data_IF_099248693134
#
_entry.id   IF_099248693134
#
_cell.length_a   1.000
_cell.length_b   1.000
_cell.length_c   1.000
_cell.angle_alpha   90.00
_cell.angle_beta   90.00
_cell.angle_gamma   90.00
#
_symmetry.space_group_name_H-M   'P 1'
#
loop_
_entity.id
_entity.type
_entity.pdbx_description
1 polymer ?
#
# COMPACT_ATOMS: atom_id res chain seq x y z
N UNK A 1 -16.70 6.18 -13.65
CA UNK A 1 -16.87 6.43 -14.65
C UNK A 1 -15.42 6.66 -15.42
N UNK A 2 -15.04 5.64 -16.93
CA UNK A 2 -13.95 4.92 -17.38
C UNK A 2 -13.79 5.94 -18.54
N UNK A 3 -14.36 7.10 -18.45
CA UNK A 3 -13.97 7.89 -20.03
C UNK A 3 -13.09 8.87 -19.61
N UNK A 4 -11.70 9.01 -20.18
CA UNK A 4 -10.77 10.23 -19.93
C UNK A 4 -11.39 11.74 -20.31
N UNK A 5 -11.97 11.50 -22.04
CA UNK A 5 -12.22 12.50 -22.43
C UNK A 5 -13.60 11.73 -23.86
N UNK A 6 -14.20 13.11 -24.36
CA UNK A 6 -15.01 12.77 -24.77
C UNK A 6 -14.70 11.92 -26.34
N UNK A 7 -15.12 10.95 -27.12
CA UNK A 7 -15.16 10.16 -28.13
C UNK A 7 -14.69 11.41 -29.20
N UNK A 8 -13.71 11.38 -29.70
CA UNK A 8 -13.32 11.87 -30.90
C UNK A 8 -13.77 11.13 -32.55
N UNK A 9 -14.99 11.88 -33.44
CA UNK A 9 -14.95 11.11 -34.35
C UNK A 9 -14.44 11.97 -35.50
N UNK A 10 -13.24 11.22 -36.62
CA UNK A 10 -13.01 11.69 -37.64
C UNK A 10 -13.21 10.82 -39.17
N UNK A 11 -14.28 11.27 -39.37
CA UNK A 11 -14.88 10.20 -40.63
C UNK A 11 -15.41 9.07 -40.11
N UNK A 12 -14.67 7.83 -40.46
CA UNK A 12 -15.09 6.30 -39.95
C UNK A 12 -14.17 5.95 -38.72
N UNK A 13 -13.36 6.81 -38.52
CA UNK A 13 -12.33 6.67 -37.41
C UNK A 13 -12.85 7.31 -36.20
N UNK A 14 -12.90 6.14 -34.97
CA UNK A 14 -13.90 6.57 -33.70
C UNK A 14 -12.77 6.05 -32.75
N UNK A 15 -12.26 7.41 -31.99
CA UNK A 15 -10.93 7.37 -30.69
C UNK A 15 -11.58 7.53 -29.91
N UNK A 16 -11.01 6.45 -28.71
CA UNK A 16 -11.77 6.52 -27.42
C UNK A 16 -10.65 6.21 -26.34
N UNK A 17 -10.50 7.13 -25.28
CA UNK A 17 -9.73 6.88 -23.99
C UNK A 17 -10.03 6.40 -22.86
N UNK A 18 -9.87 5.76 -22.35
CA UNK A 18 -10.37 4.67 -21.63
C UNK A 18 -9.36 4.91 -20.48
N UNK A 19 -9.77 5.06 -19.21
CA UNK A 19 -8.85 5.96 -17.70
C UNK A 19 -8.72 4.30 -17.24
N UNK A 20 -7.85 3.64 -16.71
CA UNK A 20 -7.92 3.02 -16.06
C UNK A 20 -6.99 3.11 -14.65
N UNK A 21 -6.91 2.41 -13.58
CA UNK A 21 -6.31 2.89 -12.09
C UNK A 21 -5.11 2.69 -12.39
N UNK A 22 -4.62 1.11 -12.95
CA UNK A 22 -3.12 0.61 -13.50
C UNK A 22 -2.99 0.13 -14.73
N UNK A 23 -2.00 -0.09 -15.13
CA UNK A 23 -1.51 -1.07 -16.13
C UNK A 23 -1.59 -2.36 -15.97
N UNK A 24 -1.92 -2.84 -14.72
CA UNK A 24 -1.66 -4.40 -14.31
C UNK A 24 -3.40 -4.40 -14.12
N UNK A 25 -4.44 -3.76 -14.49
CA UNK A 25 -5.57 -3.94 -14.07
C UNK A 25 -6.26 -5.46 -14.56
N UNK A 26 -6.82 -6.49 -13.91
CA UNK A 26 -7.29 -7.69 -14.50
C UNK A 26 -8.07 -7.67 -15.75
N UNK A 27 -9.08 -6.34 -15.00
CA UNK A 27 -10.27 -5.76 -16.48
C UNK A 27 -10.24 -5.49 -17.78
N UNK A 28 -8.85 -4.94 -17.77
CA UNK A 28 -7.90 -4.05 -19.07
C UNK A 28 -8.76 -4.52 -20.23
N UNK A 29 -8.34 -5.69 -20.58
CA UNK A 29 -8.45 -6.38 -21.46
C UNK A 29 -9.99 -6.74 -22.07
N UNK A 30 -10.40 -7.29 -21.14
CA UNK A 30 -12.08 -6.99 -21.27
C UNK A 30 -13.20 -5.99 -21.35
N UNK A 31 -12.64 -5.11 -20.92
CA UNK A 31 -13.08 -3.52 -21.04
C UNK A 31 -12.94 -3.10 -22.43
N UNK A 32 -11.63 -3.19 -22.78
CA UNK A 32 -11.27 -2.50 -24.44
C UNK A 32 -12.21 -3.30 -25.47
N UNK A 33 -11.93 -4.70 -25.01
CA UNK A 33 -12.83 -5.93 -25.94
C UNK A 33 -14.33 -5.33 -25.83
N UNK A 34 -14.90 -4.54 -24.61
CA UNK A 34 -16.08 -4.54 -24.76
C UNK A 34 -16.72 -3.12 -25.27
N UNK A 35 -15.82 -2.04 -25.10
CA UNK A 35 -15.71 -1.05 -25.54
C UNK A 35 -15.81 -0.88 -27.68
N UNK A 36 -15.04 -1.82 -27.76
CA UNK A 36 -14.91 -2.11 -28.84
C UNK A 36 -16.03 -2.34 -29.77
N UNK A 37 -16.92 -3.59 -29.28
CA UNK A 37 -17.93 -4.02 -29.13
C UNK A 37 -18.93 -3.78 -29.30
N UNK A 38 -19.39 -2.80 -28.15
CA UNK A 38 -20.24 -1.62 -27.85
C UNK A 38 -20.10 -0.37 -29.18
N UNK A 39 -19.07 -0.20 -30.20
CA UNK A 39 -19.06 0.84 -30.92
C UNK A 39 -19.72 0.17 -32.36
N UNK A 40 -19.35 -1.05 -32.15
CA UNK A 40 -18.96 -1.86 -33.65
C UNK A 40 -20.91 -2.21 -33.76
N UNK A 41 -21.82 -2.46 -32.44
CA UNK A 41 -22.76 -2.59 -32.28
C UNK A 41 -23.97 -1.62 -32.61
N UNK A 42 -23.55 -0.33 -31.86
CA UNK A 42 -24.19 0.69 -32.27
C UNK A 42 -24.20 1.59 -33.06
N UNK A 43 -23.37 1.81 -33.36
CA UNK A 43 -22.32 2.63 -34.70
C UNK A 43 -22.56 1.99 -35.89
N UNK A 44 -21.66 1.51 -36.41
CA UNK A 44 -21.50 0.52 -37.85
C UNK A 44 -20.16 -0.53 -37.53
N UNK A 45 -20.37 -1.44 -37.94
CA UNK A 45 -19.36 -2.36 -38.26
C UNK A 45 -18.23 -1.93 -39.13
N UNK A 46 -18.06 -0.88 -40.22
CA UNK A 46 -17.35 -0.54 -40.94
C UNK A 46 -16.28 0.72 -40.13
N UNK A 47 -16.68 0.92 -38.92
CA UNK A 47 -16.09 1.86 -38.29
C UNK A 47 -14.54 1.65 -37.69
N UNK A 48 -13.60 1.89 -37.99
CA UNK A 48 -12.20 1.68 -37.39
C UNK A 48 -12.23 2.55 -35.80
N UNK A 49 -12.40 1.59 -35.10
CA UNK A 49 -12.23 1.69 -33.51
C UNK A 49 -10.83 1.89 -33.20
N UNK A 50 -10.38 2.99 -32.43
CA UNK A 50 -8.91 3.02 -31.97
C UNK A 50 -9.58 3.22 -30.59
N UNK A 51 -9.18 2.51 -29.68
CA UNK A 51 -8.92 2.88 -28.31
C UNK A 51 -7.37 2.78 -27.25
N UNK A 52 -7.47 3.84 -26.69
CA UNK A 52 -6.16 4.50 -26.32
C UNK A 52 -6.49 4.18 -24.41
N UNK A 53 -5.30 3.46 -23.95
CA UNK A 53 -5.71 3.33 -22.32
C UNK A 53 -4.99 4.27 -21.99
N UNK A 54 -5.23 5.01 -20.66
CA UNK A 54 -4.14 6.00 -20.20
C UNK A 54 -4.77 5.39 -18.44
N UNK A 55 -3.10 5.67 -17.77
CA UNK A 55 -3.59 5.01 -16.60
C UNK A 55 -3.43 6.39 -15.91
N UNK A 56 -4.17 6.55 -14.60
CA UNK A 56 -4.04 7.48 -13.13
C UNK A 56 -2.90 6.90 -12.30
N UNK A 57 -1.75 7.68 -12.96
CA UNK A 57 -0.74 7.23 -11.93
C UNK A 57 -0.86 8.54 -10.88
N UNK A 58 -1.66 7.70 -10.10
CA UNK A 58 -1.10 9.22 -8.76
C UNK A 58 0.75 8.59 -8.31
N UNK A 59 0.73 10.02 -7.74
CA UNK A 59 2.07 10.13 -8.25
C UNK A 59 2.54 9.26 -6.91
N UNK A 60 3.17 8.43 -6.93
CA UNK A 60 3.94 7.46 -5.54
C UNK A 60 4.53 8.41 -4.75
N UNK A 61 4.28 8.70 -3.85
CA UNK A 61 5.10 9.54 -2.73
C UNK A 61 6.15 9.59 -2.51
N UNK A 62 7.40 9.88 -3.13
CA UNK A 62 8.66 9.46 -3.13
C UNK A 62 8.68 9.24 -1.46
N UNK A 63 9.42 8.22 -0.93
CA UNK A 63 9.64 7.96 0.23
C UNK A 63 10.84 8.62 1.13
N UNK A 64 11.12 9.23 0.62
CA UNK A 64 12.07 10.32 1.14
C UNK A 64 11.29 11.86 1.36
N UNK A 65 10.34 11.86 0.74
CA UNK A 65 9.43 13.31 0.75
C UNK A 65 7.89 12.84 2.06
N UNK A 66 7.89 11.27 2.70
CA UNK A 66 7.23 11.03 3.93
C UNK A 66 8.09 10.60 4.91
N UNK A 67 9.18 10.74 4.74
CA UNK A 67 10.30 10.19 5.98
C UNK A 67 11.55 10.87 5.80
N UNK A 68 11.80 11.92 5.64
CA UNK A 68 12.89 12.74 5.13
C UNK A 68 13.90 12.86 6.34
N UNK A 69 13.76 12.16 7.58
CA UNK A 69 15.05 12.10 8.55
C UNK A 69 15.25 10.32 8.51
N UNK A 70 14.56 9.71 7.83
CA UNK A 70 15.43 8.36 7.14
C UNK A 70 16.05 8.07 6.49
N UNK A 71 17.19 8.00 6.69
CA UNK A 71 18.55 7.33 5.34
C UNK A 71 18.25 6.18 4.64
N UNK A 72 17.76 5.20 5.21
CA UNK A 72 17.65 3.93 5.13
C UNK A 72 16.62 3.25 5.18
N UNK A 73 15.97 2.86 4.42
CA UNK A 73 14.36 1.72 4.40
C UNK A 73 14.89 0.60 3.92
N UNK A 74 14.91 -0.62 4.92
CA UNK A 74 14.93 -1.84 4.41
C UNK A 74 13.46 -2.66 5.12
N UNK A 75 12.86 -3.10 3.87
CA UNK A 75 11.44 -4.29 3.66
C UNK A 75 12.10 -5.61 4.12
N UNK A 76 11.94 -6.68 4.70
CA UNK A 76 11.98 -7.80 5.09
C UNK A 76 10.06 -8.24 4.59
N UNK A 77 10.71 -9.43 3.78
CA UNK A 77 9.41 -9.85 3.22
C UNK A 77 9.25 -11.03 2.41
N UNK A 78 8.31 -11.75 2.24
CA UNK A 78 8.81 -12.89 1.52
C UNK A 78 7.05 -13.89 1.22
N UNK A 79 7.30 -14.57 0.03
CA UNK A 79 5.61 -14.78 -0.33
C UNK A 79 4.94 -16.23 0.33
N UNK A 80 5.88 -16.62 1.33
CA UNK A 80 5.49 -18.04 1.87
C UNK A 80 5.02 -17.47 3.66
N UNK A 81 4.07 -18.06 4.36
CA UNK A 81 4.15 -17.84 5.84
C UNK A 81 5.26 -18.59 6.48
N UNK A 82 5.37 -18.41 7.54
CA UNK A 82 6.09 -19.09 8.72
C UNK A 82 7.51 -19.20 8.45
N UNK A 83 8.08 -18.94 7.87
CA UNK A 83 9.48 -18.55 6.79
C UNK A 83 10.50 -17.74 7.90
N UNK A 84 9.93 -17.09 9.37
CA UNK A 84 10.98 -16.10 9.78
C UNK A 84 11.35 -15.17 9.35
N UNK A 85 10.49 -14.13 8.73
CA UNK A 85 10.57 -12.43 8.33
C UNK A 85 10.33 -11.99 9.47
N UNK A 86 9.47 -12.30 10.73
CA UNK A 86 9.99 -11.78 12.03
C UNK A 86 10.84 -11.63 12.89
N UNK A 87 11.33 -12.87 12.65
CA UNK A 87 12.46 -12.88 13.48
C UNK A 87 13.93 -12.58 12.78
N UNK A 88 14.10 -12.74 11.33
CA UNK A 88 14.98 -11.52 10.76
C UNK A 88 14.84 -10.39 10.98
N UNK A 89 13.67 -9.38 10.98
CA UNK A 89 13.62 -8.36 11.54
C UNK A 89 13.44 -7.80 12.69
N UNK A 90 13.36 -8.47 13.69
CA UNK A 90 13.52 -8.34 15.20
C UNK A 90 15.13 -8.20 15.35
N UNK A 91 16.13 -9.93 14.84
CA UNK A 91 17.26 -9.60 15.24
C UNK A 91 18.26 -8.28 13.93
N UNK A 92 17.88 -8.33 12.95
CA UNK A 92 18.11 -7.24 12.07
C UNK A 92 18.19 -5.60 12.93
N UNK A 93 17.09 -5.49 13.37
CA UNK A 93 16.78 -4.42 14.31
C UNK A 93 17.35 -3.94 15.36
N UNK A 94 17.58 -4.99 16.15
CA UNK A 94 18.70 -4.88 17.61
C UNK A 94 19.73 -5.08 17.13
N UNK A 95 20.19 -6.11 16.27
CA UNK A 95 22.25 -5.92 15.89
C UNK A 95 22.16 -4.48 15.34
N UNK A 96 21.81 -4.01 14.56
CA UNK A 96 22.04 -2.26 14.02
C UNK A 96 22.05 -1.07 15.04
N UNK A 97 20.80 -1.16 15.98
CA UNK A 97 20.84 -0.70 17.45
C UNK A 97 21.92 -0.71 18.03
N UNK A 98 22.51 -2.25 18.28
CA UNK A 98 23.66 -2.28 19.10
C UNK A 98 25.17 -1.97 18.31
N UNK A 99 24.94 -1.78 16.68
CA UNK A 99 26.17 -0.88 16.11
C UNK A 99 26.16 0.62 16.25
N UNK A 100 25.03 0.95 17.18
CA UNK A 100 25.06 2.39 17.38
C UNK A 100 23.64 3.50 16.23
N UNK A 101 23.16 2.52 15.79
CA UNK A 101 22.62 3.04 14.69
C UNK A 101 21.13 3.57 15.00
N UNK A 102 20.69 4.70 14.92
CA UNK A 102 18.60 4.79 15.28
C UNK A 102 18.17 4.14 14.51
N UNK A 103 17.50 3.56 15.02
CA UNK A 103 16.59 2.37 14.56
C UNK A 103 15.47 2.32 15.21
N UNK A 104 13.97 2.55 13.78
CA UNK A 104 13.07 2.07 13.95
C UNK A 104 12.32 0.80 13.05
N UNK A 105 11.30 0.21 14.18
CA UNK A 105 11.09 -1.34 13.42
C UNK A 105 9.20 -0.77 13.30
N UNK A 106 8.86 -0.65 12.33
CA UNK A 106 7.26 -1.07 11.96
C UNK A 106 7.08 -2.38 11.47
N UNK A 107 6.32 -2.89 12.26
CA UNK A 107 5.23 -4.32 12.22
C UNK A 107 4.07 -4.02 11.18
N UNK A 108 4.34 -4.34 9.89
CA UNK A 108 2.97 -4.34 8.67
C UNK A 108 1.96 -5.61 8.93
N UNK A 109 2.45 -6.50 9.87
CA UNK A 109 1.37 -8.14 9.80
C UNK A 109 -0.01 -7.30 10.65
N UNK A 110 -0.56 -6.62 9.85
CA UNK A 110 -1.97 -6.50 10.48
C UNK A 110 -3.16 -7.75 11.24
N UNK A 111 -2.51 -8.84 10.62
CA UNK A 111 -3.55 -10.12 10.90
C UNK A 111 -2.61 -10.82 11.75
N UNK A 112 -1.80 -10.91 12.13
CA UNK A 112 -0.75 -11.84 13.17
C UNK A 112 0.26 -10.99 13.43
N UNK A 113 0.16 -9.51 14.42
CA UNK A 113 1.41 -8.50 14.98
C UNK A 113 2.00 -9.42 15.72
N UNK A 114 3.50 -9.52 15.49
CA UNK A 114 4.34 -10.57 16.62
C UNK A 114 5.27 -9.71 16.97
N UNK A 115 5.79 -8.60 17.17
CA UNK A 115 6.48 -8.00 17.00
C UNK A 115 6.73 -7.52 19.05
N UNK A 116 5.29 -6.94 19.04
CA UNK A 116 5.54 -6.95 20.63
C UNK A 116 5.60 -7.70 21.40
N UNK A 117 5.08 -9.04 21.22
CA UNK A 117 5.31 -10.43 22.11
C UNK A 117 7.52 -10.54 21.45
N UNK A 118 7.84 -10.70 20.77
CA UNK A 118 9.03 -10.85 20.12
C UNK A 118 10.04 -10.13 20.63
N UNK A 119 9.63 -8.88 21.30
CA UNK A 119 10.44 -7.99 21.71
C UNK A 119 9.68 -8.01 23.86
N UNK A 120 8.98 -8.68 23.90
CA UNK A 120 8.68 -8.76 25.35
C UNK A 120 8.14 -7.20 25.62
N UNK A 121 7.43 -6.44 25.25
CA UNK A 121 6.44 -5.37 25.11
C UNK A 121 4.83 -5.30 24.57
N UNK A 122 4.12 -6.73 25.24
CA UNK A 122 2.98 -6.99 24.63
C UNK A 122 1.95 -5.88 25.62
N UNK A 123 2.64 -5.73 27.10
CA UNK A 123 1.58 -4.98 27.80
C UNK A 123 1.73 -3.00 27.46
N UNK A 124 3.01 -2.99 26.75
CA UNK A 124 3.07 -1.23 26.65
C UNK A 124 2.32 -1.12 25.65
N UNK A 125 1.87 0.37 25.87
CA UNK A 125 1.40 0.80 24.71
C UNK A 125 1.87 2.47 24.60
N UNK A 126 1.62 2.93 22.96
CA UNK A 126 2.22 3.84 22.43
C UNK A 126 1.48 4.84 22.94
N UNK A 127 1.71 6.47 23.58
CA UNK A 127 1.05 7.37 23.77
C UNK A 127 1.23 8.13 22.32
N UNK A 128 -0.45 9.36 22.72
CA UNK A 128 -0.16 10.28 21.49
C UNK A 128 0.72 11.46 22.36
N UNK A 129 0.99 12.19 21.45
CA UNK A 129 2.19 13.06 22.08
C UNK A 129 1.69 14.22 20.95
N UNK A 130 1.68 15.58 21.35
CA UNK A 130 0.43 16.87 20.70
C UNK A 130 2.17 17.70 20.50
N UNK A 131 2.35 17.74 19.02
CA UNK A 131 3.70 18.51 18.33
C UNK A 131 3.66 18.91 17.06
N UNK A 132 4.10 20.37 16.94
CA UNK A 132 4.17 21.10 15.87
C UNK A 132 2.66 21.25 15.19
N UNK A 133 1.19 21.26 15.81
CA UNK A 133 0.02 21.15 15.49
C UNK A 133 -0.54 20.15 15.21
N UNK A 134 0.16 18.65 15.61
CA UNK A 134 0.05 17.25 15.03
C UNK A 134 -0.13 16.67 15.79
N UNK A 135 -1.24 15.34 15.95
CA UNK A 135 -1.27 14.49 17.31
C UNK A 135 -0.31 13.31 16.51
N UNK A 136 0.83 13.09 17.26
CA UNK A 136 1.85 11.82 16.73
C UNK A 136 1.88 10.91 17.79
N UNK A 137 2.05 9.49 17.49
CA UNK A 137 2.13 8.72 17.99
C UNK A 137 3.71 7.90 18.77
N UNK A 138 3.54 8.09 19.86
CA UNK A 138 5.11 8.31 20.83
C UNK A 138 5.43 6.42 20.49
N UNK A 139 6.67 6.33 19.75
CA UNK A 139 6.13 4.52 19.20
C UNK A 139 7.23 4.04 21.04
N UNK A 140 7.11 2.44 21.31
CA UNK A 140 7.59 1.95 22.31
C UNK A 140 9.17 1.54 22.23
N UNK A 141 9.97 1.88 22.69
CA UNK A 141 11.33 1.85 22.78
C UNK A 141 12.10 0.35 23.79
N UNK A 142 12.37 -0.73 22.80
CA UNK A 142 12.97 -1.92 23.27
C UNK A 142 14.38 -2.37 22.79
N UNK A 143 15.27 -2.54 23.39
CA UNK A 143 16.65 -2.99 22.96
C UNK A 143 17.29 -1.75 22.19
N UNK A 144 16.96 -0.14 22.55
CA UNK A 144 17.38 0.65 21.85
C UNK A 144 16.66 0.94 20.08
N UNK A 145 15.45 -0.01 20.26
CA UNK A 145 15.05 0.28 18.80
C UNK A 145 13.43 0.58 19.36
N UNK A 146 13.02 1.70 18.27
CA UNK A 146 11.24 2.31 18.31
C UNK A 146 10.49 1.31 17.64
N UNK A 147 10.01 0.77 18.11
CA UNK A 147 9.01 -0.54 17.47
C UNK A 147 7.46 0.41 17.78
N UNK A 148 6.90 0.28 16.26
CA UNK A 148 5.09 0.41 16.38
C UNK A 148 4.88 -0.73 15.16
N UNK A 149 3.28 -1.18 16.28
CA UNK A 149 3.06 -2.22 15.87
C UNK A 149 0.98 -2.04 15.76
N UNK A 150 0.81 -2.51 14.86
CA UNK A 150 -1.09 -2.79 15.02
C UNK A 150 -1.40 -3.71 16.65
N UNK A 151 -0.43 -4.91 16.93
CA UNK A 151 -0.50 -5.05 17.80
C UNK A 151 -0.74 -4.22 19.51
N UNK A 152 -0.23 -3.24 19.55
CA UNK A 152 -0.37 -2.57 20.93
C UNK A 152 -1.67 -1.78 20.85
N UNK A 153 -2.77 -1.65 19.85
CA UNK A 153 -3.89 -1.04 19.39
C UNK A 153 -5.04 -2.19 19.63
N UNK A 154 -4.63 -3.33 19.62
CA UNK A 154 -5.55 -4.29 19.37
C UNK A 154 -5.76 -5.04 20.94
N UNK A 155 -6.88 -5.42 21.28
CA UNK A 155 -6.80 -5.97 22.80
C UNK A 155 -6.70 -7.86 22.05
N UNK A 156 -5.63 -9.04 22.99
CA UNK A 156 -5.86 -10.22 22.47
C UNK A 156 -7.18 -11.11 22.64
N UNK A 157 -7.89 -10.51 23.31
CA UNK A 157 -9.18 -10.89 23.24
C UNK A 157 -9.74 -10.86 22.60
N UNK A 158 -9.90 -9.41 21.49
CA UNK A 158 -10.62 -9.14 20.46
C UNK A 158 -10.33 -9.35 18.96
N UNK A 159 -11.36 -10.72 18.84
CA UNK A 159 -11.10 -10.82 17.05
C UNK A 159 -11.00 -9.75 15.97
N UNK A 160 -9.70 -9.41 15.76
CA UNK A 160 -10.22 -8.24 14.96
C UNK A 160 -10.54 -8.66 13.65
N UNK A 161 -11.45 -8.51 13.28
CA UNK A 161 -11.83 -8.46 12.01
C UNK A 161 -12.26 -7.67 11.09
N UNK A 162 -10.95 -7.01 11.10
CA UNK A 162 -10.28 -6.36 9.68
C UNK A 162 -10.31 -6.97 8.31
N UNK A 163 -11.31 -6.93 7.63
CA UNK A 163 -10.42 -7.26 5.73
C UNK A 163 -9.79 -6.18 5.32
N UNK A 164 -8.92 -6.60 4.61
CA UNK A 164 -7.87 -5.72 3.87
C UNK A 164 -8.36 -4.12 3.21
N UNK A 165 -9.38 -4.34 2.55
CA UNK A 165 -9.74 -3.34 2.23
C UNK A 165 -10.15 -2.32 3.28
N UNK A 166 -10.41 -2.11 4.16
CA UNK A 166 -10.15 -1.61 5.76
C UNK A 166 -8.56 -0.82 6.35
N UNK A 167 -8.02 -1.76 6.15
CA UNK A 167 -6.28 -1.50 6.53
C UNK A 167 -5.92 -0.51 5.62
N UNK A 168 -6.63 -0.24 4.14
CA UNK A 168 -5.61 0.73 3.42
C UNK A 168 -6.81 1.86 3.32
N UNK A 169 -7.63 2.24 4.17
CA UNK A 169 -8.55 3.29 3.95
C UNK A 169 -7.73 4.59 4.63
#
# INVERSE_FOLDING_TARGET
>A
EMLADTPSINGMKVKVVLLFPRDTDPFLKSTVKAAEAAIHYHISKEVEVEIVTEFKSAPRPEVGKMLPQVKNVIAVSSGKGGVGKSTVSANLAIALAKLGYKVGLLDTDIFGPSMPKMFGVEEERPYSVHKDGRDLIEPVEKYGVKLLSIGFFVSPTTATLWRGGMACS
#
